data_IF_450336857866
#
_entry.id   IF_450336857866
#
_cell.length_a   1.000
_cell.length_b   1.000
_cell.length_c   1.000
_cell.angle_alpha   90.00
_cell.angle_beta   90.00
_cell.angle_gamma   90.00
#
_symmetry.space_group_name_H-M   'P 1'
#
loop_
_entity.id
_entity.type
_entity.pdbx_description
1 polymer ?
#
# COMPACT_ATOMS: atom_id res chain seq x y z
N UNK A 1 65.44 -32.67 36.13
CA UNK A 1 65.01 -32.19 34.86
C UNK A 1 63.27 -32.85 34.44
N UNK A 2 62.56 -33.17 35.75
CA UNK A 2 61.10 -33.61 35.12
C UNK A 2 60.24 -32.15 36.20
N UNK A 3 60.64 -31.13 36.38
CA UNK A 3 59.65 -29.64 37.00
C UNK A 3 59.78 -29.11 35.99
N UNK A 4 60.68 -28.54 35.10
CA UNK A 4 60.55 -28.18 33.62
C UNK A 4 59.61 -28.20 32.58
N UNK A 5 59.41 -29.78 32.72
CA UNK A 5 58.57 -30.27 31.63
C UNK A 5 57.09 -30.34 31.77
N UNK A 6 56.69 -30.30 33.40
CA UNK A 6 55.55 -30.32 33.93
C UNK A 6 54.62 -28.79 33.61
N UNK A 7 55.40 -27.75 34.13
CA UNK A 7 55.14 -26.20 33.28
C UNK A 7 55.28 -25.94 32.02
N UNK A 8 55.97 -26.50 30.71
CA UNK A 8 55.53 -26.56 29.74
C UNK A 8 54.09 -26.93 29.47
N UNK A 9 53.83 -28.18 29.62
CA UNK A 9 52.54 -29.46 29.84
C UNK A 9 51.34 -27.98 30.23
N UNK A 10 51.48 -27.20 31.22
CA UNK A 10 50.68 -26.88 31.57
C UNK A 10 50.47 -25.05 31.19
N UNK A 11 51.43 -24.72 30.81
CA UNK A 11 51.24 -23.30 29.65
C UNK A 11 50.82 -23.86 28.72
N UNK A 12 51.03 -25.12 27.80
CA UNK A 12 50.22 -26.02 26.97
C UNK A 12 48.70 -25.99 27.01
N UNK A 13 48.26 -26.40 27.76
CA UNK A 13 46.91 -26.43 28.11
C UNK A 13 46.42 -25.47 28.52
N UNK A 14 46.62 -24.19 28.99
CA UNK A 14 46.31 -23.28 29.49
C UNK A 14 45.95 -22.01 27.93
N UNK A 15 46.89 -22.59 27.03
CA UNK A 15 46.65 -22.18 25.42
C UNK A 15 45.81 -22.82 24.93
N UNK A 16 45.41 -24.09 25.09
CA UNK A 16 44.42 -24.92 24.63
C UNK A 16 42.77 -24.90 24.78
N UNK A 17 43.10 -24.22 26.24
CA UNK A 17 41.21 -23.17 26.22
C UNK A 17 41.36 -22.59 25.71
N UNK A 18 40.51 -22.53 24.76
CA UNK A 18 40.18 -21.52 23.47
C UNK A 18 39.91 -20.20 24.28
N UNK A 19 40.76 -19.31 23.36
CA UNK A 19 40.19 -17.89 23.40
C UNK A 19 39.10 -18.22 22.13
N UNK A 20 37.74 -18.44 22.48
CA UNK A 20 36.60 -17.95 22.11
C UNK A 20 37.04 -16.26 20.91
N UNK A 21 37.19 -16.16 20.50
CA UNK A 21 36.89 -14.83 20.30
C UNK A 21 36.10 -14.20 20.20
N UNK A 22 35.63 -13.37 21.25
CA UNK A 22 34.87 -12.80 21.28
C UNK A 22 34.33 -12.76 19.98
N UNK A 23 32.65 -12.70 19.58
CA UNK A 23 32.46 -12.05 18.68
C UNK A 23 32.46 -10.74 18.47
N UNK A 24 32.41 -10.01 17.18
CA UNK A 24 32.49 -8.88 17.13
C UNK A 24 31.18 -8.36 17.79
N UNK A 25 31.48 -7.46 18.87
CA UNK A 25 30.46 -6.68 19.27
C UNK A 25 29.79 -5.76 18.11
N UNK A 26 28.68 -5.70 17.57
CA UNK A 26 28.19 -5.03 16.70
C UNK A 26 28.21 -3.45 16.96
N UNK A 27 28.56 -2.66 15.79
CA UNK A 27 29.02 -1.09 16.13
C UNK A 27 27.64 -0.74 16.94
N UNK A 28 26.13 -1.39 16.93
CA UNK A 28 24.92 -1.04 17.25
C UNK A 28 24.45 -2.00 17.43
N UNK A 29 23.59 -2.49 18.81
CA UNK A 29 22.68 -3.32 18.99
C UNK A 29 21.33 -3.20 18.22
N UNK A 30 21.10 -3.90 17.18
CA UNK A 30 19.36 -3.50 16.89
C UNK A 30 18.52 -4.76 16.46
N UNK A 31 17.28 -4.15 16.50
CA UNK A 31 15.62 -5.01 15.97
C UNK A 31 15.65 -4.23 14.93
N UNK A 32 15.07 -5.31 14.08
CA UNK A 32 14.55 -4.95 12.77
C UNK A 32 13.30 -5.43 12.56
N UNK A 33 12.21 -5.20 12.52
CA UNK A 33 10.93 -5.62 12.11
C UNK A 33 10.76 -5.46 10.96
N UNK A 34 10.84 -6.24 9.49
CA UNK A 34 11.07 -5.97 8.70
C UNK A 34 8.96 -6.38 7.68
N UNK A 35 8.95 -7.05 7.79
CA UNK A 35 7.36 -7.03 7.48
C UNK A 35 6.30 -7.77 8.47
N UNK A 36 4.96 -7.07 8.52
CA UNK A 36 3.94 -7.79 9.64
C UNK A 36 2.53 -8.41 8.13
N UNK A 37 2.53 -9.63 8.07
CA UNK A 37 1.57 -10.32 7.12
C UNK A 37 0.36 -10.98 7.55
N UNK A 38 -1.00 -10.67 6.88
CA UNK A 38 -1.74 -11.95 7.48
C UNK A 38 -1.52 -12.91 6.11
N UNK A 39 -1.90 -14.38 6.07
CA UNK A 39 -2.19 -14.93 5.47
C UNK A 39 -3.30 -15.63 5.49
N UNK A 40 -4.58 -15.02 4.72
CA UNK A 40 -6.19 -16.22 4.67
C UNK A 40 -5.79 -17.59 4.16
N UNK A 41 -4.53 -18.49 3.61
CA UNK A 41 -4.77 -19.69 3.13
C UNK A 41 -4.58 -20.48 4.38
N UNK A 42 -4.11 -20.18 5.35
CA UNK A 42 -3.34 -20.86 7.05
C UNK A 42 -4.04 -19.93 8.06
N UNK A 43 -4.45 -18.79 8.25
CA UNK A 43 -4.92 -17.67 9.10
C UNK A 43 -4.48 -17.37 10.01
N UNK A 44 -2.75 -17.29 9.60
CA UNK A 44 -1.49 -17.06 10.57
C UNK A 44 -1.50 -15.49 10.18
N UNK A 45 -0.81 -14.91 11.34
CA UNK A 45 -0.60 -13.56 11.43
C UNK A 45 1.17 -13.66 11.04
N UNK A 46 1.90 -13.97 10.17
CA UNK A 46 3.10 -13.91 10.55
C UNK A 46 3.97 -12.26 10.43
N UNK A 47 4.97 -12.32 11.38
CA UNK A 47 5.99 -11.47 11.44
C UNK A 47 7.48 -11.61 11.34
N UNK A 48 8.12 -11.17 10.09
CA UNK A 48 8.99 -11.38 9.85
C UNK A 48 10.19 -10.49 10.59
N UNK A 49 11.63 -10.43 10.88
CA UNK A 49 12.46 -9.91 11.87
C UNK A 49 13.79 -10.20 11.48
N UNK A 50 14.83 -9.36 12.25
CA UNK A 50 15.93 -9.27 12.31
C UNK A 50 17.08 -8.97 14.05
N UNK A 51 17.62 -9.61 14.33
CA UNK A 51 18.46 -9.02 15.61
C UNK A 51 19.60 -9.53 15.17
N UNK A 52 20.54 -8.47 15.34
CA UNK A 52 22.20 -8.69 15.00
C UNK A 52 22.84 -8.91 16.16
N UNK A 53 21.98 -8.87 17.39
CA UNK A 53 23.44 -9.35 18.67
C UNK A 53 22.28 -10.93 19.56
N UNK A 54 22.75 -11.46 20.02
CA UNK A 54 22.58 -12.32 20.94
C UNK A 54 21.68 -11.91 22.10
N UNK A 55 20.41 -12.21 22.05
CA UNK A 55 19.47 -11.98 22.88
C UNK A 55 19.23 -13.01 24.42
N UNK A 56 18.82 -12.38 25.89
CA UNK A 56 18.28 -13.32 26.96
C UNK A 56 16.86 -13.65 26.14
N UNK A 57 16.14 -12.66 26.01
CA UNK A 57 15.04 -13.29 25.75
C UNK A 57 14.05 -12.55 24.51
N UNK A 58 12.73 -12.78 23.84
CA UNK A 58 12.28 -12.10 22.69
C UNK A 58 10.97 -11.91 23.47
N UNK A 59 10.26 -11.03 22.78
CA UNK A 59 8.74 -10.77 23.06
C UNK A 59 8.21 -10.15 22.16
N UNK A 60 7.18 -10.58 21.69
CA UNK A 60 5.95 -10.08 20.34
C UNK A 60 4.79 -9.48 21.09
N UNK A 61 4.02 -8.16 21.05
CA UNK A 61 3.49 -7.46 21.54
C UNK A 61 2.21 -7.16 20.36
N UNK A 62 1.25 -7.65 20.57
CA UNK A 62 -0.11 -7.16 18.90
C UNK A 62 -0.64 -6.10 19.80
N UNK A 63 -1.00 -4.61 18.91
CA UNK A 63 -1.74 -3.82 19.51
C UNK A 63 -2.84 -3.59 18.02
N UNK A 64 -3.76 -3.07 18.56
CA UNK A 64 -5.16 -2.77 17.86
C UNK A 64 -5.61 -1.03 18.43
N UNK A 65 -4.95 -0.53 17.64
CA UNK A 65 -4.57 0.86 17.82
C UNK A 65 -3.24 0.88 19.03
N UNK A 66 -4.07 1.56 20.47
CA UNK A 66 -3.37 1.39 21.76
C UNK A 66 -3.74 0.15 22.69
N UNK A 67 -4.09 -0.47 22.00
CA UNK A 67 -4.99 -1.71 22.85
C UNK A 67 -3.83 -2.73 22.92
N UNK A 68 -3.24 -3.51 23.73
CA UNK A 68 -2.80 -4.73 23.71
C UNK A 68 -3.68 -5.95 23.59
N UNK A 69 -3.56 -6.74 22.49
CA UNK A 69 -4.76 -7.76 22.29
C UNK A 69 -4.44 -9.25 21.78
N UNK A 70 -2.50 -9.30 22.15
CA UNK A 70 -1.99 -10.05 22.20
C UNK A 70 -0.72 -10.16 22.67
N UNK A 71 0.05 -10.62 23.39
CA UNK A 71 1.20 -10.69 23.68
C UNK A 71 1.69 -12.41 24.13
N UNK A 72 3.30 -12.50 23.54
CA UNK A 72 3.47 -13.97 23.81
C UNK A 72 4.23 -14.26 25.62
N UNK A 73 4.53 -14.82 25.99
CA UNK A 73 5.16 -15.25 27.08
C UNK A 73 6.89 -14.96 26.01
N UNK A 74 7.56 -14.91 26.88
CA UNK A 74 9.26 -14.75 26.30
C UNK A 74 9.28 -16.32 25.61
N UNK A 75 10.08 -16.17 24.07
CA UNK A 75 10.43 -16.81 23.67
C UNK A 75 11.73 -17.14 23.67
N UNK A 76 12.72 -17.91 24.08
CA UNK A 76 13.95 -18.12 24.47
C UNK A 76 15.14 -18.08 23.26
N UNK A 77 15.97 -17.73 23.36
CA UNK A 77 17.43 -16.92 22.98
C UNK A 77 16.98 -17.43 20.95
N UNK A 78 16.65 -15.86 20.81
CA UNK A 78 16.71 -16.14 18.89
C UNK A 78 18.00 -15.07 18.92
N UNK A 79 18.86 -15.50 18.32
CA UNK A 79 19.93 -15.20 17.19
C UNK A 79 19.52 -15.45 16.10
N UNK A 80 19.93 -14.74 15.53
CA UNK A 80 19.29 -14.89 13.54
C UNK A 80 20.46 -13.66 12.91
N UNK A 81 21.22 -14.19 12.29
CA UNK A 81 22.74 -13.58 11.47
C UNK A 81 21.52 -13.28 10.26
N UNK A 82 20.19 -13.54 10.16
CA UNK A 82 19.43 -13.73 8.98
C UNK A 82 17.98 -12.72 9.24
N UNK A 83 16.97 -13.49 8.24
CA UNK A 83 15.51 -13.07 8.20
C UNK A 83 14.96 -14.34 9.24
N UNK A 84 14.15 -14.03 10.57
CA UNK A 84 13.38 -15.19 10.88
C UNK A 84 12.06 -14.62 10.98
N UNK A 85 11.41 -15.78 11.34
CA UNK A 85 9.73 -15.18 11.71
C UNK A 85 9.03 -15.96 12.65
N UNK A 86 8.22 -14.79 13.46
CA UNK A 86 7.23 -15.29 14.28
C UNK A 86 6.09 -15.35 13.82
N UNK A 87 5.08 -16.48 13.81
CA UNK A 87 3.64 -16.73 13.47
C UNK A 87 3.02 -16.86 14.46
N UNK A 88 1.46 -16.29 14.34
CA UNK A 88 0.50 -16.61 15.31
C UNK A 88 -0.76 -16.79 14.87
N UNK A 89 -1.93 -17.55 15.11
CA UNK A 89 -3.18 -17.72 14.45
C UNK A 89 -3.82 -16.26 14.62
N UNK A 90 -4.37 -15.91 13.83
CA UNK A 90 -5.31 -14.38 14.15
C UNK A 90 -6.52 -14.42 15.00
N UNK A 91 -7.23 -15.92 15.61
CA UNK A 91 -8.07 -16.64 16.51
C UNK A 91 -7.21 -16.33 18.02
N UNK A 92 -6.07 -16.26 18.17
CA UNK A 92 -5.56 -15.90 19.32
C UNK A 92 -5.78 -14.79 19.88
N UNK A 93 -6.16 -13.99 18.52
CA UNK A 93 -5.88 -12.17 18.84
C UNK A 93 -6.99 -12.15 19.28
N UNK A 94 -6.98 -11.15 20.71
CA UNK A 94 -8.30 -10.43 21.13
C UNK A 94 -9.05 -9.34 20.43
N UNK A 95 -9.16 -9.39 19.62
CA UNK A 95 -9.69 -8.32 18.28
C UNK A 95 -11.11 -8.78 17.71
N UNK A 96 -11.50 -7.86 17.76
CA UNK A 96 -12.96 -7.57 16.73
C UNK A 96 -12.41 -6.77 15.26
N UNK A 97 -12.73 -7.93 13.99
CA UNK A 97 -12.83 -7.26 12.48
C UNK A 97 -13.70 -6.25 12.37
N UNK A 98 -13.25 -5.46 11.95
CA UNK A 98 -12.33 -4.88 11.00
C UNK A 98 -11.04 -4.19 12.40
N UNK A 99 -9.92 -5.02 11.74
CA UNK A 99 -8.60 -4.25 13.12
C UNK A 99 -7.39 -3.38 12.39
N UNK A 100 -6.72 -3.05 13.08
CA UNK A 100 -5.62 -2.21 12.30
C UNK A 100 -4.85 -2.59 13.67
N UNK A 101 -3.72 -3.68 12.90
CA UNK A 101 -2.77 -4.33 13.90
C UNK A 101 -1.07 -3.77 13.94
N UNK A 102 -0.47 -3.21 15.21
CA UNK A 102 1.03 -3.26 14.98
C UNK A 102 1.52 -4.47 15.91
N UNK A 103 3.08 -4.34 15.46
CA UNK A 103 3.50 -5.87 16.14
C UNK A 103 4.92 -4.30 16.87
N UNK A 104 4.67 -4.60 18.19
CA UNK A 104 5.86 -4.52 18.81
C UNK A 104 6.88 -5.47 19.50
N UNK A 105 8.02 -5.74 18.60
CA UNK A 105 8.86 -6.86 18.99
C UNK A 105 10.12 -6.05 20.55
N UNK A 106 10.20 -6.52 21.50
CA UNK A 106 11.10 -6.48 22.54
C UNK A 106 11.75 -7.52 22.89
N UNK A 107 13.20 -6.99 22.65
CA UNK A 107 15.08 -7.73 22.81
C UNK A 107 14.86 -7.64 23.82
N UNK A 108 15.65 -8.35 25.23
CA UNK A 108 16.28 -7.90 26.12
C UNK A 108 17.65 -9.19 25.84
N UNK A 109 18.42 -7.83 25.59
CA UNK A 109 19.85 -8.39 25.87
C UNK A 109 20.83 -9.08 27.08
N UNK A 110 21.67 -9.88 26.97
CA UNK A 110 22.51 -10.75 27.84
C UNK A 110 22.50 -9.69 29.01
N UNK A 111 23.07 -7.94 28.94
CA UNK A 111 23.00 -7.58 29.72
C UNK A 111 21.81 -6.64 30.69
N UNK A 112 20.41 -7.24 30.35
CA UNK A 112 19.25 -6.75 30.61
C UNK A 112 18.36 -5.51 29.81
N UNK A 113 19.30 -5.31 28.85
CA UNK A 113 18.82 -3.81 28.13
C UNK A 113 17.71 -4.35 27.38
N UNK A 114 16.49 -3.46 27.34
CA UNK A 114 15.21 -3.54 26.22
C UNK A 114 15.77 -2.79 25.30
N UNK A 115 15.30 -3.70 24.04
CA UNK A 115 15.48 -2.82 22.69
C UNK A 115 14.31 -3.22 21.67
N UNK A 116 13.60 -2.06 21.57
CA UNK A 116 12.45 -2.41 20.54
C UNK A 116 12.44 -1.81 19.33
N UNK A 117 11.48 -2.63 18.68
CA UNK A 117 10.87 -2.07 17.44
C UNK A 117 9.67 -2.16 16.82
N UNK A 118 9.43 -1.53 15.84
CA UNK A 118 7.35 -1.65 15.71
C UNK A 118 7.03 -1.67 14.23
N UNK A 119 6.54 -2.70 14.01
CA UNK A 119 6.22 -2.58 12.64
C UNK A 119 5.28 -1.24 12.05
N UNK A 120 5.12 -1.14 10.77
CA UNK A 120 3.88 -0.69 10.16
C UNK A 120 2.89 -1.13 9.80
N UNK A 121 2.04 -0.49 10.52
CA UNK A 121 0.14 -0.66 10.55
C UNK A 121 0.04 -2.13 9.70
N UNK A 122 -0.83 -3.32 9.70
CA UNK A 122 -1.69 -3.76 9.15
C UNK A 122 -2.87 -4.11 8.82
N UNK A 123 -3.53 -3.66 8.07
CA UNK A 123 -5.32 -3.46 8.19
C UNK A 123 -5.78 -5.36 7.93
N UNK A 124 -6.86 -5.52 9.02
CA UNK A 124 -7.20 -6.88 8.50
C UNK A 124 -8.76 -6.71 8.77
N UNK A 125 -9.46 -7.19 7.74
CA UNK A 125 -10.59 -8.01 7.91
C UNK A 125 -11.54 -6.52 7.04
N UNK A 126 -11.21 -5.03 7.18
CA UNK A 126 -11.72 -4.28 6.94
C UNK A 126 -12.29 -4.28 5.21
N UNK A 127 -12.13 -4.73 4.52
CA UNK A 127 -12.64 -5.65 3.36
C UNK A 127 -13.46 -6.32 3.32
N UNK A 128 -13.33 -7.53 4.09
CA UNK A 128 -14.14 -8.54 4.04
C UNK A 128 -15.45 -8.75 3.49
N UNK A 129 -16.45 -7.60 3.88
CA UNK A 129 -17.79 -7.39 4.44
C UNK A 129 -17.82 -6.60 3.10
N UNK A 130 -17.38 -5.92 2.11
CA UNK A 130 -17.30 -4.75 1.26
C UNK A 130 -16.94 -5.46 -0.35
N UNK A 131 -17.80 -4.79 -1.32
CA UNK A 131 -17.74 -5.17 -2.60
C UNK A 131 -16.08 -5.18 -3.07
N UNK A 132 -15.32 -4.09 -2.40
CA UNK A 132 -13.80 -4.69 -2.74
C UNK A 132 -12.95 -5.47 -2.48
N UNK A 133 -13.75 -6.21 -1.36
CA UNK A 133 -12.74 -7.48 -0.32
C UNK A 133 -13.48 -8.18 -1.53
N UNK A 134 -14.27 -8.59 -2.08
CA UNK A 134 -14.85 -9.56 -2.58
C UNK A 134 -14.41 -10.00 -4.20
N UNK A 135 -13.50 -9.26 -4.46
CA UNK A 135 -13.21 -8.59 -5.82
C UNK A 135 -12.21 -9.26 -6.12
N UNK A 136 -11.66 -10.34 -6.70
CA UNK A 136 -9.99 -10.91 -6.52
C UNK A 136 -9.42 -10.21 -7.61
N UNK A 137 -7.83 -9.98 -7.56
CA UNK A 137 -7.25 -9.37 -7.85
C UNK A 137 -6.73 -7.56 -7.38
N UNK A 138 -7.59 -7.61 -6.74
CA UNK A 138 -7.21 -6.16 -6.00
C UNK A 138 -5.80 -5.65 -5.42
N UNK A 139 -5.21 -4.97 -6.22
CA UNK A 139 -3.93 -4.59 -5.88
C UNK A 139 -3.00 -3.33 -5.18
N UNK A 140 -4.75 -2.92 -4.89
CA UNK A 140 -4.25 -1.70 -3.84
C UNK A 140 -5.93 -0.93 -3.36
N UNK A 141 -6.01 -0.42 -2.50
CA UNK A 141 -7.23 -0.12 -1.94
C UNK A 141 -6.87 1.38 -1.02
N UNK A 142 -6.99 2.58 -1.23
CA UNK A 142 -7.18 3.25 -0.52
C UNK A 142 -8.53 4.36 -0.06
N UNK A 143 -8.86 3.87 1.43
CA UNK A 143 -10.30 4.69 1.87
C UNK A 143 -10.03 5.93 1.69
N UNK A 144 -9.01 6.93 1.65
CA UNK A 144 -8.47 8.19 1.85
C UNK A 144 -9.79 8.77 2.49
N UNK A 145 -10.33 8.05 3.80
CA UNK A 145 -11.22 8.84 4.42
C UNK A 145 -10.49 9.76 5.87
N UNK A 146 -9.36 8.88 6.31
CA UNK A 146 -9.15 9.56 7.76
C UNK A 146 -7.34 8.71 7.85
N UNK A 147 -7.22 8.66 6.57
CA UNK A 147 -5.42 8.08 6.78
C UNK A 147 -5.15 7.62 4.83
N UNK A 148 -3.83 7.57 4.63
CA UNK A 148 -3.10 7.18 3.30
C UNK A 148 -3.01 5.66 3.55
N UNK A 149 -3.24 4.79 4.16
CA UNK A 149 -2.91 3.33 4.09
C UNK A 149 -3.51 2.78 2.68
N UNK A 150 -3.14 1.81 2.26
CA UNK A 150 -3.53 0.83 1.69
C UNK A 150 -3.91 -0.29 2.77
N UNK A 151 -5.33 -0.76 2.44
CA UNK A 151 -6.37 -1.92 2.95
C UNK A 151 -5.93 -3.22 2.58
N UNK A 152 -5.17 -3.21 1.84
CA UNK A 152 -4.85 -4.54 1.15
C UNK A 152 -3.63 -5.49 1.50
N UNK A 153 -3.06 -6.44 1.22
CA UNK A 153 -1.81 -6.82 2.02
C UNK A 153 -0.84 -6.82 1.60
N UNK A 154 -0.71 -5.63 0.45
CA UNK A 154 0.37 -5.35 -0.86
C UNK A 154 0.80 -4.42 0.32
N UNK A 155 0.40 -3.72 0.91
CA UNK A 155 1.27 -1.91 2.12
C UNK A 155 1.74 -1.82 1.24
N UNK A 156 0.85 -1.17 -0.01
CA UNK A 156 1.24 0.41 -1.03
C UNK A 156 0.68 1.25 -0.77
N UNK A 157 1.08 1.93 0.39
CA UNK A 157 1.10 2.60 1.59
C UNK A 157 1.81 4.19 0.53
N UNK A 158 0.30 5.57 0.83
CA UNK A 158 0.70 6.26 -0.37
C UNK A 158 1.50 7.39 0.84
N UNK A 159 2.38 8.03 0.53
CA UNK A 159 2.80 9.46 1.05
C UNK A 159 2.03 10.88 0.43
N UNK A 160 1.95 11.38 1.68
CA UNK A 160 1.34 13.02 1.02
C UNK A 160 2.44 14.19 0.85
N UNK A 161 2.27 14.60 -0.66
CA UNK A 161 3.15 15.50 -0.84
C UNK A 161 2.20 16.92 -0.39
N UNK A 162 2.52 17.76 0.33
CA UNK A 162 1.88 19.18 0.57
C UNK A 162 0.72 19.05 1.31
N UNK A 163 -0.19 19.89 1.57
CA UNK A 163 -0.93 19.80 2.51
C UNK A 163 -2.59 19.02 1.86
N UNK A 164 -2.87 18.05 2.62
CA UNK A 164 -3.79 17.54 2.61
C UNK A 164 -4.93 17.56 3.35
N UNK A 165 -6.39 17.63 3.39
CA UNK A 165 -7.35 17.61 4.25
C UNK A 165 -7.82 16.32 4.36
N UNK A 166 -8.51 16.00 5.36
CA UNK A 166 -9.33 14.91 5.26
C UNK A 166 -10.28 15.50 6.23
N UNK A 167 -11.46 15.18 5.22
CA UNK A 167 -12.92 16.06 5.36
C UNK A 167 -13.93 16.17 4.71
N UNK A 168 -15.34 15.50 5.29
CA UNK A 168 -16.63 15.59 4.78
C UNK A 168 -16.49 15.77 2.94
N UNK A 169 -16.94 15.09 2.15
CA UNK A 169 -17.47 15.81 1.21
C UNK A 169 -18.65 16.72 0.81
N UNK A 170 -18.83 17.83 0.20
CA UNK A 170 -19.56 19.01 0.32
C UNK A 170 -21.12 18.26 0.47
N UNK A 171 -22.09 18.69 1.35
CA UNK A 171 -23.63 18.17 1.65
C UNK A 171 -23.93 16.65 1.95
N UNK A 172 -22.51 16.17 2.44
CA UNK A 172 -22.54 14.68 2.54
C UNK A 172 -21.84 14.16 4.01
N UNK A 173 -22.13 13.25 5.09
CA UNK A 173 -21.66 12.79 5.91
C UNK A 173 -20.23 11.56 5.88
N UNK A 174 -20.16 11.57 4.05
CA UNK A 174 -18.87 10.53 3.75
C UNK A 174 -17.81 11.50 3.84
N UNK A 175 -16.45 10.94 4.63
CA UNK A 175 -15.20 11.40 4.95
C UNK A 175 -14.54 11.17 3.26
N UNK A 176 -13.82 11.94 3.44
CA UNK A 176 -12.95 11.88 2.14
C UNK A 176 -11.23 12.57 2.08
N UNK A 177 -10.58 12.71 1.34
CA UNK A 177 -9.12 13.43 1.50
C UNK A 177 -9.46 14.58 -0.17
N UNK A 178 -9.08 15.80 0.92
CA UNK A 178 -9.51 17.28 -0.22
C UNK A 178 -8.29 17.45 -0.77
N UNK A 179 -8.34 17.66 -2.09
CA UNK A 179 -6.82 17.86 -2.88
C UNK A 179 -6.98 19.39 -3.17
N UNK A 180 -5.91 19.96 -3.17
CA UNK A 180 -5.60 21.42 -3.22
C UNK A 180 -4.31 21.97 -3.57
N UNK A 181 -4.11 23.28 -4.06
CA UNK A 181 -2.50 23.91 -4.08
C UNK A 181 -1.15 23.18 -4.43
N UNK A 182 -1.54 22.32 -5.05
CA UNK A 182 -0.96 20.43 -5.89
C UNK A 182 -0.44 19.89 -4.87
N UNK A 183 -1.34 19.63 -3.91
CA UNK A 183 -0.63 18.58 -2.93
C UNK A 183 -1.48 17.30 -3.78
N UNK A 184 -0.42 16.81 -3.29
CA UNK A 184 -0.90 15.07 -4.50
C UNK A 184 -0.65 13.90 -2.95
N UNK A 185 -0.56 13.06 -3.43
CA UNK A 185 -0.25 11.37 -2.81
C UNK A 185 0.51 10.84 -3.56
N UNK A 186 1.49 10.46 -3.31
CA UNK A 186 2.78 8.89 -3.97
C UNK A 186 3.21 7.91 -3.51
N UNK A 187 2.98 6.78 -4.48
CA UNK A 187 3.80 5.77 -4.22
C UNK A 187 4.77 5.31 -5.07
N UNK A 188 6.29 4.97 -4.25
CA UNK A 188 7.04 4.73 -5.26
C UNK A 188 7.01 4.05 -5.82
N UNK A 189 7.89 3.18 -6.93
CA UNK A 189 7.53 2.52 -7.60
C UNK A 189 7.25 1.20 -7.49
N UNK A 190 6.42 0.33 -7.69
CA UNK A 190 6.29 -1.33 -7.11
C UNK A 190 5.57 -2.05 -8.44
N UNK A 191 6.76 -3.22 -9.17
CA UNK A 191 6.21 -4.05 -10.37
C UNK A 191 5.24 -4.41 -10.08
N UNK A 192 3.83 -5.09 -9.01
CA UNK A 192 3.03 -4.59 -9.02
C UNK A 192 2.20 -3.80 -9.44
N UNK A 193 2.39 -2.90 -9.41
CA UNK A 193 1.51 -1.70 -10.19
C UNK A 193 1.52 -1.51 -11.22
N UNK A 194 2.02 -2.42 -12.44
CA UNK A 194 2.28 -2.54 -13.44
C UNK A 194 1.54 -3.48 -14.24
N UNK A 195 0.18 -3.52 -14.02
CA UNK A 195 -0.41 -5.00 -14.18
C UNK A 195 -0.87 -4.66 -16.01
N UNK A 196 -0.76 -6.32 -16.55
CA UNK A 196 -0.96 -6.34 -18.18
C UNK A 196 -2.42 -5.63 -18.25
N UNK A 197 -3.81 -5.83 -17.37
CA UNK A 197 -4.94 -5.85 -17.48
C UNK A 197 -5.05 -5.14 -16.55
N UNK A 198 -6.09 -3.93 -17.09
CA UNK A 198 -6.70 -2.54 -15.48
C UNK A 198 -7.72 -2.46 -14.79
N UNK A 199 -8.14 -2.75 -13.93
CA UNK A 199 -9.01 -1.61 -13.15
C UNK A 199 -8.63 -0.43 -12.43
N UNK A 200 -9.37 0.53 -12.57
CA UNK A 200 -9.31 1.66 -11.41
C UNK A 200 -10.65 2.28 -10.99
N UNK A 201 -11.02 2.06 -9.71
CA UNK A 201 -12.61 2.65 -9.40
C UNK A 201 -12.00 3.98 -8.07
N UNK A 202 -12.79 4.92 -8.48
CA UNK A 202 -12.72 6.26 -7.88
C UNK A 202 -14.17 6.78 -7.49
N UNK A 203 -14.18 7.23 -6.34
CA UNK A 203 -15.61 8.08 -5.41
C UNK A 203 -14.93 9.56 -5.50
N UNK A 204 -15.20 10.31 -6.65
CA UNK A 204 -15.22 11.96 -6.01
C UNK A 204 -15.99 12.91 -6.20
N UNK A 205 -15.53 14.09 -5.93
CA UNK A 205 -16.24 15.44 -5.89
C UNK A 205 -15.28 16.45 -6.49
N UNK A 206 -15.63 17.17 -7.46
CA UNK A 206 -15.15 18.07 -8.15
C UNK A 206 -15.82 19.64 -7.51
N UNK A 207 -14.98 20.43 -7.24
CA UNK A 207 -15.72 22.28 -6.87
C UNK A 207 -15.41 22.78 -8.49
N UNK A 208 -14.55 22.77 -9.21
CA UNK A 208 -14.35 23.19 -10.46
C UNK A 208 -13.11 23.28 -11.13
N UNK A 209 -12.81 22.95 -12.35
CA UNK A 209 -11.62 23.00 -12.55
C UNK A 209 -11.37 24.27 -13.24
N UNK A 210 -10.44 24.90 -12.91
CA UNK A 210 -9.29 26.02 -12.65
C UNK A 210 -8.26 25.85 -13.42
N UNK A 211 -8.17 24.47 -13.62
CA UNK A 211 -6.85 24.43 -14.41
C UNK A 211 -6.33 25.12 -16.01
N UNK A 212 -5.54 25.65 -16.39
CA UNK A 212 -5.54 26.21 -17.86
C UNK A 212 -5.52 25.43 -18.52
N UNK A 213 -4.39 23.87 -18.47
CA UNK A 213 -4.94 23.07 -19.16
C UNK A 213 -6.87 22.25 -18.90
N UNK A 214 -7.45 22.57 -18.48
CA UNK A 214 -8.58 22.11 -18.35
C UNK A 214 -8.34 20.86 -18.34
N UNK A 215 -7.47 20.18 -16.93
CA UNK A 215 -7.62 18.46 -16.90
C UNK A 215 -6.78 18.70 -15.73
N UNK A 216 -7.68 17.37 -15.05
CA UNK A 216 -6.77 17.12 -13.26
C UNK A 216 -7.01 15.34 -13.44
N UNK A 217 -5.74 14.82 -12.93
CA UNK A 217 -5.18 13.16 -12.89
C UNK A 217 -5.75 12.95 -11.59
N UNK A 218 -6.50 11.75 -11.77
CA UNK A 218 -7.31 11.29 -10.55
C UNK A 218 -5.98 10.34 -10.11
N UNK A 219 -5.89 9.73 -11.08
CA UNK A 219 -5.03 8.75 -10.43
C UNK A 219 -4.04 8.43 -11.87
N UNK A 220 -2.71 8.37 -11.65
CA UNK A 220 -1.31 8.80 -12.93
C UNK A 220 -0.08 7.84 -12.38
N UNK A 221 0.27 7.01 -13.28
CA UNK A 221 1.31 5.91 -13.60
C UNK A 221 1.89 6.19 -15.03
N UNK A 222 2.34 7.70 -15.17
CA UNK A 222 2.47 8.16 -16.37
C UNK A 222 3.54 9.79 -16.51
N UNK A 223 4.87 9.69 -16.78
CA UNK A 223 5.37 10.69 -16.96
C UNK A 223 5.41 11.47 -17.50
N UNK A 224 5.39 12.89 -17.43
CA UNK A 224 5.21 13.34 -18.66
C UNK A 224 6.01 13.97 -19.98
N UNK A 225 6.78 13.13 -20.40
CA UNK A 225 7.44 13.28 -21.79
C UNK A 225 6.68 12.32 -22.27
N UNK A 226 5.87 11.37 -22.40
CA UNK A 226 4.87 10.61 -22.81
C UNK A 226 5.71 9.59 -23.68
N UNK A 227 7.02 9.39 -22.69
CA UNK A 227 8.09 7.94 -22.83
C UNK A 227 7.47 7.08 -21.72
N UNK A 228 7.37 6.10 -21.98
CA UNK A 228 7.51 5.10 -21.11
C UNK A 228 6.26 5.20 -20.36
N UNK A 229 5.26 4.85 -19.96
CA UNK A 229 3.95 4.72 -19.55
C UNK A 229 2.80 3.96 -19.09
N UNK A 230 2.15 3.59 -18.46
CA UNK A 230 0.93 2.60 -18.19
C UNK A 230 -0.50 3.23 -18.21
N UNK A 231 -0.41 3.86 -17.41
CA UNK A 231 -2.20 4.30 -17.27
C UNK A 231 -2.20 5.66 -16.88
N UNK A 232 -3.08 6.28 -16.70
CA UNK A 232 -3.95 7.31 -16.50
C UNK A 232 -5.34 8.01 -16.11
N UNK A 233 -6.14 7.71 -15.52
CA UNK A 233 -7.82 7.94 -15.42
C UNK A 233 -7.64 9.86 -14.80
N UNK A 234 -8.58 10.29 -15.86
CA UNK A 234 -8.34 12.28 -15.34
C UNK A 234 -10.06 12.54 -15.84
N UNK A 235 -9.80 13.64 -15.19
CA UNK A 235 -10.95 14.06 -15.50
C UNK A 235 -10.77 15.55 -16.96
N UNK A 236 -11.73 15.99 -18.02
CA UNK A 236 -11.02 17.62 -18.62
C UNK A 236 -12.66 18.27 -18.70
N UNK A 237 -12.06 19.29 -18.51
CA UNK A 237 -12.98 20.27 -18.49
C UNK A 237 -13.50 20.42 -20.03
N UNK A 238 -14.97 20.19 -20.32
CA UNK A 238 -15.18 20.87 -21.69
C UNK A 238 -16.05 21.49 -22.25
N UNK A 239 -17.09 21.77 -20.96
CA UNK A 239 -17.91 23.03 -21.24
C UNK A 239 -18.01 23.78 -20.12
N UNK A 240 -18.40 24.74 -19.91
CA UNK A 240 -18.53 25.28 -18.36
C UNK A 240 -19.59 24.60 -17.43
N UNK A 241 -20.38 23.70 -17.94
CA UNK A 241 -21.37 23.15 -16.96
C UNK A 241 -21.03 21.48 -16.48
N UNK A 242 -19.52 21.13 -16.90
CA UNK A 242 -18.86 19.88 -16.69
C UNK A 242 -17.96 19.45 -16.81
N UNK A 243 -17.54 18.34 -16.68
CA UNK A 243 -16.46 17.73 -17.50
C UNK A 243 -16.52 16.43 -17.98
N UNK A 244 -15.68 15.77 -18.79
CA UNK A 244 -15.45 14.24 -19.52
C UNK A 244 -14.66 13.33 -18.72
N UNK A 245 -14.69 12.48 -18.27
CA UNK A 245 -13.80 11.34 -17.97
C UNK A 245 -12.65 10.62 -19.09
N UNK A 246 -11.74 11.06 -18.65
CA UNK A 246 -10.49 10.87 -19.64
C UNK A 246 -9.64 9.47 -19.15
N UNK A 247 -9.27 8.57 -20.22
CA UNK A 247 -8.47 7.64 -19.98
C UNK A 247 -7.13 7.68 -20.89
N UNK A 248 -5.99 7.10 -20.16
CA UNK A 248 -4.87 7.48 -21.21
C UNK A 248 -4.00 5.85 -21.21
N UNK A 249 -3.50 5.22 -21.74
CA UNK A 249 -3.13 3.70 -21.95
C UNK A 249 -2.05 3.51 -23.06
N UNK A 250 -1.35 2.50 -22.73
CA UNK A 250 -0.02 2.03 -23.43
C UNK A 250 -0.34 0.90 -24.27
N UNK A 251 -0.03 0.45 -25.82
CA UNK A 251 -0.21 -1.12 -26.64
C UNK A 251 1.10 -0.73 -27.10
N UNK A 252 2.47 -1.42 -26.74
CA UNK A 252 3.41 -1.49 -27.49
C UNK A 252 4.41 -0.44 -27.53
N UNK A 253 4.54 0.50 -26.78
CA UNK A 253 4.79 1.93 -26.48
C UNK A 253 4.28 3.27 -26.86
N UNK A 254 2.71 3.05 -27.80
CA UNK A 254 1.49 3.77 -28.84
C UNK A 254 1.10 4.20 -27.74
N UNK A 255 0.86 5.27 -27.32
CA UNK A 255 -0.04 6.03 -26.58
C UNK A 255 -1.70 5.77 -27.32
N UNK A 256 -2.34 5.72 -26.25
CA UNK A 256 -3.72 5.69 -26.86
C UNK A 256 -4.67 6.59 -25.95
N UNK A 257 -5.75 7.17 -25.90
CA UNK A 257 -6.46 8.01 -24.99
C UNK A 257 -8.11 8.07 -25.99
N UNK A 258 -8.63 7.59 -24.95
CA UNK A 258 -10.57 8.12 -25.25
C UNK A 258 -10.80 8.73 -23.64
N UNK A 259 -12.37 9.36 -24.13
CA UNK A 259 -12.98 10.77 -23.30
C UNK A 259 -14.30 9.68 -23.72
N UNK A 260 -15.01 9.79 -22.27
CA UNK A 260 -16.22 10.08 -22.38
C UNK A 260 -17.10 10.74 -23.38
N UNK A 261 -18.34 10.37 -23.96
CA UNK A 261 -19.33 11.07 -24.93
C UNK A 261 -19.94 11.97 -24.08
N UNK A 262 -20.45 11.87 -22.51
CA UNK A 262 -20.96 12.55 -21.99
C UNK A 262 -19.89 13.61 -21.17
N UNK A 263 -20.78 14.35 -20.76
CA UNK A 263 -20.17 15.63 -19.76
C UNK A 263 -21.38 15.01 -18.15
N UNK A 264 -20.52 15.07 -17.29
CA UNK A 264 -20.89 15.03 -16.05
C UNK A 264 -20.34 16.35 -15.14
N UNK A 265 -21.91 16.66 -14.16
CA UNK A 265 -21.58 18.15 -13.72
C UNK A 265 -20.62 18.27 -12.48
N UNK A 266 -20.42 19.17 -12.44
CA UNK A 266 -19.39 19.67 -11.38
C UNK A 266 -20.21 19.78 -10.10
N UNK A 267 -19.58 19.88 -8.99
CA UNK A 267 -20.14 19.96 -7.52
C UNK A 267 -21.30 18.87 -6.91
N UNK A 268 -21.17 17.99 -7.58
CA UNK A 268 -22.18 16.75 -7.57
C UNK A 268 -20.83 15.20 -7.49
N UNK A 269 -21.18 14.51 -6.52
CA UNK A 269 -20.44 13.07 -6.24
C UNK A 269 -20.39 12.45 -7.72
N UNK A 270 -19.36 11.44 -7.76
CA UNK A 270 -19.72 10.49 -8.91
C UNK A 270 -18.80 8.99 -8.32
N UNK A 271 -18.98 7.97 -8.73
CA UNK A 271 -18.49 6.89 -8.34
C UNK A 271 -17.86 6.64 -10.26
N UNK A 272 -16.43 6.67 -10.31
CA UNK A 272 -16.12 6.12 -11.47
C UNK A 272 -14.73 5.01 -12.07
N UNK A 273 -15.31 4.24 -12.76
CA UNK A 273 -14.12 3.17 -12.84
C UNK A 273 -13.68 3.25 -14.57
N UNK A 274 -12.50 3.07 -14.21
CA UNK A 274 -11.75 2.73 -15.78
C UNK A 274 -11.74 1.08 -16.11
N UNK A 275 -12.09 0.29 -16.81
CA UNK A 275 -11.87 -1.10 -17.32
C UNK A 275 -10.55 -0.71 -18.39
N UNK A 276 -9.73 -1.90 -18.43
CA UNK A 276 -8.98 -1.80 -19.71
C UNK A 276 -9.17 -3.73 -19.52
N UNK A 277 -9.58 -4.26 -20.70
CA UNK A 277 -8.91 -5.79 -20.51
C UNK A 277 -8.44 -5.80 -21.87
N UNK A 278 -7.96 -7.18 -22.06
CA UNK A 278 -7.01 -6.88 -23.79
C UNK A 278 -7.91 -6.44 -24.58
N UNK A 279 -8.84 -6.53 -24.60
CA UNK A 279 -9.64 -6.24 -26.29
C UNK A 279 -10.24 -4.68 -26.05
N UNK A 280 -10.90 -4.08 -25.16
CA UNK A 280 -11.68 -3.23 -24.86
C UNK A 280 -10.97 -2.31 -23.53
N UNK A 281 -11.39 -0.98 -23.70
CA UNK A 281 -11.50 -0.29 -23.28
C UNK A 281 -12.95 0.53 -22.27
N UNK A 282 -13.43 0.53 -21.06
CA UNK A 282 -14.34 1.01 -20.85
C UNK A 282 -14.56 2.09 -19.62
N UNK A 283 -15.15 3.16 -19.69
CA UNK A 283 -15.66 4.14 -18.82
C UNK A 283 -17.51 4.17 -18.34
N UNK A 284 -17.35 3.55 -16.91
CA UNK A 284 -18.35 3.45 -16.14
C UNK A 284 -17.91 4.98 -15.47
N UNK A 285 -19.46 4.87 -15.16
CA UNK A 285 -20.10 6.03 -13.80
C UNK A 285 -21.24 6.03 -13.61
N UNK A 286 -21.47 5.74 -11.84
CA UNK A 286 -22.54 5.23 -10.91
C UNK A 286 -23.07 3.97 -10.99
N UNK A 287 -22.49 3.39 -11.90
CA UNK A 287 -22.30 1.84 -12.05
C UNK A 287 -22.84 1.43 -13.28
N UNK A 288 -23.13 2.30 -14.15
CA UNK A 288 -23.67 2.48 -15.53
C UNK A 288 -22.10 2.48 -16.80
N UNK A 289 -22.56 1.50 -17.65
CA UNK A 289 -21.46 1.53 -18.71
C UNK A 289 -22.32 2.64 -19.67
N UNK A 290 -21.15 3.93 -19.71
CA UNK A 290 -21.02 5.00 -20.29
C UNK A 290 -20.41 4.82 -21.87
N UNK A 291 -19.17 4.51 -21.87
CA UNK A 291 -18.68 4.20 -22.96
C UNK A 291 -17.84 3.12 -23.23
N UNK A 292 -17.25 2.46 -24.12
CA UNK A 292 -16.53 1.52 -24.36
C UNK A 292 -15.83 1.87 -26.42
N UNK A 293 -14.80 1.33 -26.31
CA UNK A 293 -13.93 1.22 -27.42
C UNK A 293 -13.27 0.20 -27.36
N UNK A 294 -13.18 -0.65 -28.83
CA UNK A 294 -12.16 -1.75 -29.06
C UNK A 294 -10.66 -1.61 -28.95
N UNK A 295 -9.79 -1.77 -28.16
CA UNK A 295 -8.27 -1.46 -27.90
C UNK A 295 -7.66 -3.04 -28.31
N UNK A 296 -7.63 -3.72 -28.53
CA UNK A 296 -6.83 -5.18 -28.35
C UNK A 296 -5.15 -4.71 -28.21
N UNK A 297 -4.86 -5.84 -27.20
CA UNK A 297 -4.04 -5.60 -27.06
C UNK A 297 -3.63 -5.39 -25.27
N UNK A 298 -2.31 -6.04 -24.60
CA UNK A 298 -1.90 -5.59 -22.96
C UNK A 298 -1.29 -4.45 -23.23
N UNK A 299 -1.10 -3.77 -21.89
CA UNK A 299 -0.52 -2.82 -21.12
C UNK A 299 0.87 -2.57 -21.23
N UNK A 300 1.34 -1.73 -22.09
CA UNK A 300 3.07 -1.28 -22.12
C UNK A 300 3.03 -1.39 -20.55
N UNK A 301 3.92 -1.98 -19.88
CA UNK A 301 4.12 -1.71 -17.98
C UNK A 301 5.27 -1.47 -17.53
N UNK A 302 6.59 -1.65 -18.74
CA UNK A 302 7.96 -1.16 -18.61
C UNK A 302 7.80 -0.08 -18.21
N UNK A 303 7.77 0.46 -16.43
CA UNK A 303 8.24 1.85 -16.27
C UNK A 303 8.32 1.60 -14.44
N UNK A 304 9.46 2.35 -14.13
CA UNK A 304 9.54 2.58 -13.06
C UNK A 304 9.19 3.86 -12.22
N UNK A 305 8.51 4.89 -12.67
CA UNK A 305 7.78 5.92 -13.07
C UNK A 305 6.84 5.62 -10.85
N UNK A 306 6.73 6.72 -10.15
CA UNK A 306 5.82 6.36 -9.04
C UNK A 306 4.49 6.42 -9.28
N UNK A 307 3.78 6.04 -8.63
CA UNK A 307 2.26 6.10 -8.67
C UNK A 307 1.54 7.64 -7.80
N UNK A 308 1.08 8.00 -8.58
CA UNK A 308 0.39 9.88 -8.00
C UNK A 308 -1.12 9.53 -7.96
N UNK A 309 -1.75 9.73 -6.73
CA UNK A 309 -2.62 10.20 -6.65
C UNK A 309 -2.89 12.09 -6.99
N UNK A 310 -4.14 12.55 -7.32
CA UNK A 310 -3.86 13.94 -7.35
C UNK A 310 -3.10 14.65 -7.78
N UNK A 311 -2.58 14.22 -8.93
CA UNK A 311 -1.52 14.58 -10.27
C UNK A 311 -0.86 13.50 -11.03
N UNK A 312 -0.12 14.17 -11.45
CA UNK A 312 0.77 13.28 -12.50
C UNK A 312 2.13 13.43 -12.11
N UNK A 313 2.96 12.57 -12.30
CA UNK A 313 4.67 12.70 -11.97
C UNK A 313 5.01 13.88 -12.26
N UNK A 314 5.82 14.37 -11.61
CA UNK A 314 6.38 15.69 -12.35
C UNK A 314 5.23 17.01 -11.68
N UNK A 315 4.20 17.22 -11.39
CA UNK A 315 3.04 17.90 -10.72
C UNK A 315 2.88 18.62 -11.60
N UNK A 316 1.77 17.76 -12.52
CA UNK A 316 1.03 18.54 -13.80
C UNK A 316 -0.39 18.37 -13.53
N UNK A 317 -1.13 19.21 -13.43
CA UNK A 317 -2.59 18.75 -14.26
C UNK A 317 -3.50 18.04 -12.41
N UNK A 318 -3.40 19.12 -11.29
CA UNK A 318 -3.26 18.86 -9.71
C UNK A 318 -4.68 19.00 -9.49
N UNK A 319 -5.34 17.86 -9.23
CA UNK A 319 -6.60 17.93 -9.03
C UNK A 319 -7.11 19.16 -7.65
N UNK A 320 -8.27 19.61 -7.68
CA UNK A 320 -8.55 20.54 -6.40
C UNK A 320 -9.99 19.66 -6.86
N UNK A 321 -10.20 18.70 -5.50
CA UNK A 321 -11.71 18.39 -5.55
C UNK A 321 -11.46 17.49 -4.11
N UNK A 322 -12.29 16.22 -3.65
CA UNK A 322 -12.03 15.51 -3.22
C UNK A 322 -11.89 13.75 -3.74
N UNK A 323 -11.38 13.12 -3.27
CA UNK A 323 -11.30 11.47 -3.09
C UNK A 323 -11.35 10.84 -2.54
N UNK A 324 -12.23 9.72 -2.67
CA UNK A 324 -12.47 8.28 -1.73
C UNK A 324 -12.53 7.27 -2.29
N UNK A 325 -12.60 5.91 -1.69
CA UNK A 325 -12.34 4.89 -1.79
C UNK A 325 -11.57 4.06 -3.26
N UNK A 326 -10.41 4.80 -3.51
CA UNK A 326 -9.73 4.52 -4.50
C UNK A 326 -9.20 2.98 -4.62
N UNK A 327 -9.42 2.28 -5.93
CA UNK A 327 -9.28 0.46 -5.19
C UNK A 327 -8.21 0.39 -7.12
N UNK A 328 -7.48 -0.31 -7.62
CA UNK A 328 -6.74 -0.78 -8.81
C UNK A 328 -6.76 -2.10 -8.35
N UNK A 329 -7.12 -2.80 -9.75
CA UNK A 329 -6.91 -4.58 -9.63
C UNK A 329 -6.10 -4.82 -11.02
N UNK A 330 -5.24 -6.09 -10.71
CA UNK A 330 -4.87 -6.20 -11.83
C UNK A 330 -5.92 -7.06 -13.26
N UNK A 331 -6.80 -6.64 -13.27
CA UNK A 331 -7.40 -6.98 -14.31
C UNK A 331 -8.95 -6.48 -14.43
N UNK A 332 -9.93 -6.99 -15.72
CA UNK A 332 -11.30 -6.42 -15.38
C UNK A 332 -11.62 -6.42 -14.42
N UNK A 333 -12.59 -5.89 -13.95
CA UNK A 333 -14.03 -5.78 -12.84
C UNK A 333 -15.03 -6.26 -14.14
N UNK A 334 -15.93 -7.04 -13.47
CA UNK A 334 -17.06 -7.48 -14.46
C UNK A 334 -18.32 -6.03 -14.38
N UNK A 335 -19.32 -6.21 -14.54
CA UNK A 335 -20.64 -5.38 -14.57
C UNK A 335 -20.92 -5.63 -13.01
N UNK A 336 -21.18 -6.67 -12.41
CA UNK A 336 -21.75 -6.63 -11.40
C UNK A 336 -21.20 -6.65 -10.00
N UNK A 337 -19.71 -6.35 -10.24
CA UNK A 337 -18.56 -6.19 -9.68
C UNK A 337 -18.86 -4.14 -9.10
N UNK A 338 -18.37 -4.01 -10.66
CA UNK A 338 -18.85 -2.28 -10.62
C UNK A 338 -19.90 -2.08 -9.65
N UNK A 339 -20.83 -2.35 -10.37
CA UNK A 339 -22.45 -2.09 -9.84
C UNK A 339 -22.54 -2.23 -8.04
N UNK A 340 -21.97 -3.56 -7.67
CA UNK A 340 -21.93 -3.47 -6.82
C UNK A 340 -20.90 -2.48 -5.47
N UNK A 341 -19.65 -2.29 -5.78
CA UNK A 341 -18.96 -1.19 -5.50
C UNK A 341 -20.07 0.07 -5.83
N UNK A 342 -20.47 0.62 -6.97
CA UNK A 342 -21.19 1.57 -7.38
C UNK A 342 -22.66 2.01 -5.81
N UNK A 343 -23.33 0.69 -6.00
CA UNK A 343 -24.23 0.33 -4.53
C UNK A 343 -23.89 0.98 -3.27
N UNK A 344 -22.74 1.49 -2.85
CA UNK A 344 -22.27 1.66 -1.68
C UNK A 344 -22.32 3.00 -1.61
N UNK A 345 -22.68 4.25 -2.25
CA UNK A 345 -22.63 5.33 -2.93
C UNK A 345 -23.92 5.99 -3.09
N UNK A 346 -25.14 5.17 -3.08
CA UNK A 346 -26.66 5.74 -3.60
C UNK A 346 -27.22 5.72 -2.05
#
# INVERSE_FOLDING_TARGET
MTKKLILLHLIAFLMMVGCERPDPIPSAMRVTLEQMRYSSNDGYLHTLYRINFKSSSTRFIFLNGNQICYETTNVANVFSNGVDSFSTPLNDLNITLPAKLRCVMEVTTLGGEIIRDTSEPLNIGFLNNTPFGNAPGLLTFWPLADDFEDYTLNQNHLSAVGSLIHTNMPNTTIKSTYFANNAYLTRPHNNRLNPSALSISAYLYLDDINDPANLYNLVSKRDYTGWGTSFELKVSKRSVEGYKVSVSWFINGTKREFESAMNFPFKQAAHIVYVHDENTVQIWVNGEKTDEIVSPGLLSNENNLPLCLGTRPGVRHSLTGYLRDVGIWNRALSESEIKNIAALYR
#
